data_IF_601359181555
#
_entry.id   IF_601359181555
#
_cell.length_a   1.000
_cell.length_b   1.000
_cell.length_c   1.000
_cell.angle_alpha   90.00
_cell.angle_beta   90.00
_cell.angle_gamma   90.00
#
_symmetry.space_group_name_H-M   'P 1'
#
loop_
_entity.id
_entity.type
_entity.pdbx_description
1 polymer ?
#
# COMPACT_ATOMS: atom_id res chain seq x y z
N UNK A 1 -13.94 -15.54 25.33
CA UNK A 1 -13.77 -17.08 24.57
C UNK A 1 -14.31 -16.61 23.27
N UNK A 2 -13.72 -16.62 22.24
CA UNK A 2 -12.52 -16.53 21.47
C UNK A 2 -12.22 -16.15 19.73
N UNK A 3 -11.58 -14.88 19.75
CA UNK A 3 -11.34 -14.52 18.11
C UNK A 3 -10.02 -14.04 17.78
N UNK A 4 -8.93 -14.87 18.62
CA UNK A 4 -7.71 -14.72 17.73
C UNK A 4 -7.53 -14.57 16.79
N UNK A 5 -7.61 -13.13 15.97
CA UNK A 5 -7.03 -12.94 14.67
C UNK A 5 -5.64 -13.58 14.07
N UNK A 6 -5.85 -14.47 13.69
CA UNK A 6 -5.25 -15.83 13.00
C UNK A 6 -4.76 -15.24 11.97
N UNK A 7 -3.29 -15.34 11.31
CA UNK A 7 -3.05 -14.50 10.24
C UNK A 7 -3.33 -14.51 9.12
N UNK A 8 -4.11 -14.58 8.23
CA UNK A 8 -5.06 -15.54 7.10
C UNK A 8 -3.84 -15.69 6.10
N UNK A 9 -2.28 -15.60 6.13
CA UNK A 9 -1.62 -15.76 5.24
C UNK A 9 -0.68 -16.48 5.97
N UNK A 10 0.08 -17.27 5.49
CA UNK A 10 1.62 -18.09 6.07
C UNK A 10 2.90 -17.40 4.72
N UNK A 11 4.27 -17.40 5.89
CA UNK A 11 5.41 -17.13 4.88
C UNK A 11 5.45 -17.49 3.65
N UNK A 12 5.13 -18.89 3.51
CA UNK A 12 4.98 -19.69 2.07
C UNK A 12 4.66 -19.02 1.08
N UNK A 13 2.89 -18.53 1.26
CA UNK A 13 2.07 -17.78 0.55
C UNK A 13 2.94 -16.52 0.05
N UNK A 14 3.37 -15.43 0.94
CA UNK A 14 3.88 -14.13 0.82
C UNK A 14 5.31 -14.58 -0.22
N UNK A 15 5.81 -15.65 0.33
CA UNK A 15 7.21 -15.70 -0.70
C UNK A 15 6.72 -16.18 -2.18
N UNK A 16 5.83 -17.06 -2.56
CA UNK A 16 5.23 -17.50 -3.22
C UNK A 16 4.50 -16.20 -4.28
N UNK A 17 3.75 -15.09 -3.72
CA UNK A 17 3.74 -14.02 -4.43
C UNK A 17 4.99 -12.80 -4.83
N UNK A 18 5.90 -12.95 -3.83
CA UNK A 18 6.98 -11.83 -3.89
C UNK A 18 7.79 -12.59 -5.32
N UNK A 19 8.04 -14.08 -5.35
CA UNK A 19 8.97 -14.70 -5.92
C UNK A 19 8.17 -14.57 -7.67
N UNK A 20 7.06 -14.59 -7.64
CA UNK A 20 6.34 -14.25 -9.22
C UNK A 20 6.69 -13.08 -9.81
N UNK A 21 6.48 -12.29 -8.61
CA UNK A 21 6.30 -10.70 -9.11
C UNK A 21 7.98 -10.52 -9.51
N UNK A 22 8.76 -10.52 -9.05
CA UNK A 22 10.53 -10.85 -9.26
C UNK A 22 10.81 -11.64 -10.47
N UNK A 23 10.29 -12.31 -11.13
CA UNK A 23 10.57 -13.18 -12.20
C UNK A 23 9.96 -12.73 -13.40
N UNK A 24 9.05 -11.30 -13.15
CA UNK A 24 8.49 -10.54 -14.30
C UNK A 24 9.11 -9.26 -14.63
N UNK A 25 9.68 -8.88 -13.62
CA UNK A 25 10.42 -7.12 -13.47
C UNK A 25 12.07 -7.59 -13.04
N UNK A 26 12.63 -6.37 -13.95
CA UNK A 26 13.66 -6.35 -13.69
C UNK A 26 13.77 -5.78 -12.94
N UNK A 27 12.89 -4.80 -11.79
CA UNK A 27 13.24 -3.88 -11.06
C UNK A 27 12.70 -4.30 -9.85
N UNK A 28 13.90 -3.53 -8.63
CA UNK A 28 13.69 -4.21 -7.22
C UNK A 28 13.52 -2.97 -6.33
N UNK A 29 12.54 -2.88 -6.65
CA UNK A 29 11.56 -1.32 -5.49
C UNK A 29 12.54 -1.28 -4.50
N UNK A 30 13.14 -0.02 -3.84
CA UNK A 30 12.97 -0.51 -2.47
C UNK A 30 11.92 0.61 -1.68
N UNK A 31 11.05 1.36 -2.27
CA UNK A 31 10.28 2.51 -2.11
C UNK A 31 8.88 1.47 -2.56
N UNK A 32 8.17 1.93 -1.67
CA UNK A 32 6.76 1.56 -2.46
C UNK A 32 5.43 2.25 -2.19
N UNK A 33 5.19 2.60 -3.21
CA UNK A 33 3.73 4.17 -3.30
C UNK A 33 2.12 3.76 -2.93
N UNK A 34 1.73 3.62 -1.70
CA UNK A 34 0.07 3.21 -1.78
C UNK A 34 -0.27 4.44 -2.64
N UNK A 35 -0.91 4.74 -3.31
CA UNK A 35 -1.88 5.85 -3.91
C UNK A 35 -3.25 5.25 -3.25
N UNK A 36 -3.86 6.30 -2.73
CA UNK A 36 -5.35 6.65 -2.08
C UNK A 36 -6.16 7.35 -3.15
N UNK A 37 -7.53 7.91 -2.68
CA UNK A 37 -8.00 8.20 -3.50
C UNK A 37 -8.02 9.50 -4.87
N UNK A 38 -8.01 9.51 -5.59
CA UNK A 38 -7.83 10.72 -6.43
C UNK A 38 -6.19 10.59 -7.07
N UNK A 39 -5.68 10.10 -6.15
CA UNK A 39 -4.15 9.99 -6.75
C UNK A 39 -3.42 8.87 -7.46
N UNK A 40 -4.30 8.69 -8.17
CA UNK A 40 -3.97 7.63 -9.30
C UNK A 40 -3.34 8.43 -10.50
N UNK A 41 -2.81 9.37 -10.83
CA UNK A 41 -2.14 9.80 -11.61
C UNK A 41 -1.02 9.75 -11.32
N UNK A 42 -0.73 9.38 -10.34
CA UNK A 42 1.01 9.51 -10.07
C UNK A 42 1.54 8.14 -10.67
N UNK A 43 1.12 6.84 -10.83
CA UNK A 43 1.34 5.91 -11.51
C UNK A 43 1.70 6.30 -12.66
N UNK A 44 0.80 7.29 -13.65
CA UNK A 44 0.62 7.42 -15.06
C UNK A 44 2.28 8.75 -14.99
N UNK A 45 2.83 8.95 -14.40
CA UNK A 45 4.31 9.41 -14.23
C UNK A 45 5.52 8.66 -14.53
N UNK A 46 5.13 7.50 -13.89
CA UNK A 46 6.31 6.32 -13.80
C UNK A 46 6.76 5.96 -15.27
N UNK A 47 8.22 6.63 -15.58
CA UNK A 47 8.81 6.08 -16.53
C UNK A 47 9.24 4.41 -16.58
N UNK A 48 8.83 3.87 -17.38
CA UNK A 48 9.56 2.36 -17.48
C UNK A 48 8.89 1.36 -16.99
N UNK A 49 7.29 1.26 -16.72
CA UNK A 49 7.00 0.71 -15.43
C UNK A 49 5.89 -0.99 -16.57
N UNK A 50 6.56 -1.23 -15.38
CA UNK A 50 5.70 -2.93 -15.62
C UNK A 50 4.59 -2.63 -14.37
N UNK A 51 3.02 -2.83 -15.39
CA UNK A 51 1.87 -2.99 -14.78
C UNK A 51 1.65 -4.55 -14.74
N UNK A 52 1.08 -4.80 -13.32
CA UNK A 52 0.71 -6.47 -12.82
C UNK A 52 -1.17 -6.13 -12.69
N UNK A 53 -1.88 -6.57 -13.47
CA UNK A 53 -3.45 -6.82 -12.88
C UNK A 53 -3.79 -7.53 -11.97
N UNK A 54 -4.57 -7.35 -10.64
CA UNK A 54 -4.35 -7.87 -9.49
C UNK A 54 -5.23 -9.30 -9.69
N UNK A 55 -5.86 -9.56 -10.45
CA UNK A 55 -6.30 -10.31 -11.16
C UNK A 55 -5.65 -11.96 -10.98
N UNK A 56 -3.88 -11.39 -11.94
CA UNK A 56 -2.92 -12.29 -12.68
C UNK A 56 -1.80 -12.30 -11.21
N UNK A 57 -1.96 -11.36 -10.40
CA UNK A 57 -1.11 -12.00 -8.67
C UNK A 57 -1.64 -12.83 -8.28
N UNK A 58 -0.86 -13.97 -8.04
CA UNK A 58 -1.45 -15.30 -7.31
C UNK A 58 -1.70 -14.85 -5.90
N UNK A 59 -2.89 -14.69 -5.42
CA UNK A 59 -2.95 -14.72 -3.56
C UNK A 59 -3.28 -13.39 -3.27
N UNK A 60 -3.83 -12.60 -4.57
CA UNK A 60 -3.54 -11.27 -4.13
C UNK A 60 -4.71 -10.72 -2.92
N UNK A 61 -5.27 -10.53 -1.97
CA UNK A 61 -5.68 -9.39 -1.74
C UNK A 61 -5.24 -9.00 0.25
N UNK A 62 -4.96 -7.82 0.18
CA UNK A 62 -4.98 -6.45 1.05
C UNK A 62 -2.95 -6.75 1.79
N UNK A 63 -2.60 -5.89 1.09
CA UNK A 63 -1.24 -5.62 1.50
C UNK A 63 -0.26 -5.64 2.61
N UNK A 64 0.88 -6.97 2.55
CA UNK A 64 1.74 -6.63 3.31
C UNK A 64 2.88 -6.93 2.30
N UNK A 65 3.17 -6.00 1.96
CA UNK A 65 4.27 -6.39 0.63
C UNK A 65 6.01 -5.82 1.88
N UNK A 66 6.97 -6.36 1.66
CA UNK A 66 8.17 -6.09 2.50
C UNK A 66 8.58 -4.70 1.51
N UNK A 67 8.39 -3.66 2.27
CA UNK A 67 10.06 -2.23 1.42
C UNK A 67 10.12 -2.04 2.56
N UNK A 68 11.65 -1.26 2.10
CA UNK A 68 12.38 -0.79 3.03
C UNK A 68 11.58 0.65 3.42
N UNK A 69 10.87 1.60 2.44
CA UNK A 69 9.77 2.36 2.97
C UNK A 69 8.51 2.52 2.27
N UNK A 70 7.79 2.77 2.84
CA UNK A 70 6.19 3.00 2.48
C UNK A 70 5.92 4.14 2.79
N UNK A 71 5.61 4.89 1.20
CA UNK A 71 4.79 6.09 1.49
C UNK A 71 3.43 5.85 1.08
N UNK A 72 2.39 6.38 1.55
CA UNK A 72 1.07 5.96 2.00
C UNK A 72 0.39 7.25 1.92
N UNK A 73 -0.44 7.35 0.96
CA UNK A 73 -1.40 8.26 0.38
C UNK A 73 -2.67 8.26 0.64
N UNK A 74 -3.76 9.42 1.13
CA UNK A 74 -5.05 9.29 0.98
C UNK A 74 -5.58 10.48 1.10
N UNK A 75 -6.83 10.69 0.99
CA UNK A 75 -8.28 12.03 0.86
C UNK A 75 -8.27 12.13 2.29
N UNK A 76 -8.05 12.94 2.55
CA UNK A 76 -8.40 13.11 3.81
C UNK A 76 -9.04 14.47 4.24
N UNK A 77 -10.51 14.37 5.43
CA UNK A 77 -11.23 15.53 5.89
C UNK A 77 -10.26 15.88 7.12
N UNK A 78 -9.89 17.85 6.78
CA UNK A 78 -9.39 18.11 7.42
C UNK A 78 -10.26 18.82 8.87
N UNK A 79 -9.80 18.36 10.24
CA UNK A 79 -10.23 19.01 11.44
C UNK A 79 -9.74 20.17 12.09
N UNK A 80 -8.65 20.39 11.56
CA UNK A 80 -8.01 21.67 11.56
C UNK A 80 -8.63 22.97 11.26
N UNK A 81 -9.29 24.13 11.43
CA UNK A 81 -9.58 24.86 10.73
C UNK A 81 -8.38 25.82 10.06
N UNK A 82 -7.40 25.34 10.72
CA UNK A 82 -6.36 26.24 9.25
C UNK A 82 -5.94 25.55 7.66
N UNK A 83 -6.59 24.43 8.24
CA UNK A 83 -6.53 23.46 6.45
C UNK A 83 -7.12 23.65 5.62
N UNK A 84 -7.04 24.46 4.37
CA UNK A 84 -7.33 24.75 2.94
C UNK A 84 -7.76 23.02 2.32
N UNK A 85 -8.11 22.94 1.24
CA UNK A 85 -8.91 22.09 0.34
C UNK A 85 -7.54 22.46 -0.70
N UNK A 86 -6.89 20.98 -0.46
CA UNK A 86 -5.75 20.89 -1.45
C UNK A 86 -4.26 21.44 -0.77
N UNK A 87 -4.21 20.89 0.75
CA UNK A 87 -2.94 21.37 1.70
C UNK A 87 -2.92 19.62 1.78
N UNK A 88 -1.64 19.08 1.83
CA UNK A 88 -0.74 18.21 2.15
C UNK A 88 -0.21 18.40 3.51
N UNK A 89 -1.30 17.60 4.42
CA UNK A 89 -0.79 17.21 5.62
C UNK A 89 0.65 16.14 5.82
N UNK A 90 0.97 15.90 6.65
CA UNK A 90 2.37 15.21 6.52
C UNK A 90 1.65 14.52 8.01
N UNK A 91 1.61 13.34 8.42
CA UNK A 91 0.97 12.26 9.41
C UNK A 91 2.09 12.04 10.29
N UNK A 92 2.70 13.17 11.46
CA UNK A 92 2.89 12.33 12.39
C UNK A 92 2.80 11.39 13.20
N UNK A 93 1.74 11.65 13.74
CA UNK A 93 1.01 10.16 14.27
C UNK A 93 -0.34 10.07 13.91
N UNK A 94 -1.07 9.04 14.81
CA UNK A 94 -2.63 8.69 13.78
C UNK A 94 -3.31 7.91 15.49
N UNK A 95 -4.51 7.88 15.76
CA UNK A 95 -5.44 7.31 16.55
C UNK A 95 -5.88 6.24 15.47
N UNK A 96 -6.06 4.94 16.45
CA UNK A 96 -6.30 3.73 15.78
C UNK A 96 -8.54 4.08 15.87
N UNK A 97 -9.27 4.22 16.13
CA UNK A 97 -10.61 3.77 16.46
C UNK A 97 -10.77 2.50 16.76
N UNK A 98 -10.71 1.91 15.33
CA UNK A 98 -11.98 0.63 15.10
C UNK A 98 -10.33 -1.08 15.72
N UNK A 99 -9.42 -0.31 16.41
CA UNK A 99 -9.06 -0.89 17.26
C UNK A 99 -9.15 -0.72 18.94
N UNK A 100 -9.77 0.23 19.07
CA UNK A 100 -9.95 0.65 20.31
C UNK A 100 -11.41 -0.14 21.07
#
# INVERSE_FOLDING_TARGET
>A
MSSTSESRYTYKQYKETADWLLERTQHMPKVAIICGSGLGGLADLLENSVAFPYKDIPRFPQSTVRVETLILTNAAGGLNPKFNVGDIMLIGHHINMPGL
#
